data_IF_942834995588
#
_entry.id   IF_942834995588
#
_cell.length_a   1.000
_cell.length_b   1.000
_cell.length_c   1.000
_cell.angle_alpha   90.00
_cell.angle_beta   90.00
_cell.angle_gamma   90.00
#
_symmetry.space_group_name_H-M   'P 1'
#
loop_
_entity.id
_entity.type
_entity.pdbx_description
1 polymer ?
#
# COMPACT_ATOMS: atom_id res chain seq x y z
N UNK A 1 -15.68 -30.56 6.00
CA UNK A 1 -14.71 -30.19 5.05
C UNK A 1 -14.17 -28.83 4.99
N UNK A 2 -13.63 -27.89 5.85
CA UNK A 2 -13.39 -26.91 5.78
C UNK A 2 -12.59 -26.18 4.39
N UNK A 3 -13.32 -25.90 3.43
CA UNK A 3 -12.77 -25.22 2.02
C UNK A 3 -12.16 -23.96 2.31
N UNK A 4 -10.69 -24.39 2.34
CA UNK A 4 -9.81 -23.21 2.71
C UNK A 4 -10.12 -22.94 1.19
N UNK A 5 -10.81 -22.12 0.74
CA UNK A 5 -10.34 -21.11 -0.71
C UNK A 5 -9.50 -20.44 -0.74
N UNK A 6 -8.13 -21.53 -2.02
CA UNK A 6 -7.18 -20.54 -1.87
C UNK A 6 -7.27 -19.32 -2.82
N UNK A 7 -7.26 -18.13 -2.61
CA UNK A 7 -6.43 -17.18 -2.95
C UNK A 7 -6.53 -16.42 -4.29
N UNK A 8 -7.57 -16.30 -4.81
CA UNK A 8 -7.92 -15.23 -5.78
C UNK A 8 -9.42 -14.94 -6.15
N UNK A 9 -10.25 -14.26 -5.24
CA UNK A 9 -11.34 -13.62 -5.28
C UNK A 9 -11.28 -12.83 -6.54
N UNK A 10 -11.97 -12.26 -7.32
CA UNK A 10 -12.04 -11.41 -7.59
C UNK A 10 -12.19 -10.11 -7.40
N UNK A 11 -11.46 -8.51 -7.76
CA UNK A 11 -11.17 -7.48 -7.07
C UNK A 11 -13.29 -7.49 -6.77
N UNK A 12 -13.61 -7.92 -7.71
CA UNK A 12 -14.94 -6.85 -6.87
C UNK A 12 -15.96 -7.80 -6.19
N UNK A 13 -15.84 -9.22 -5.67
CA UNK A 13 -15.77 -10.15 -4.62
C UNK A 13 -14.63 -9.18 -3.12
N UNK A 14 -13.97 -9.20 -3.34
CA UNK A 14 -13.02 -8.74 -2.02
C UNK A 14 -13.52 -7.05 -1.81
N UNK A 15 -14.33 -6.28 -2.99
CA UNK A 15 -14.71 -5.27 -2.28
C UNK A 15 -16.20 -5.54 -1.81
N UNK A 16 -17.19 -6.24 -2.11
CA UNK A 16 -18.43 -6.76 -1.65
C UNK A 16 -18.11 -7.28 -0.18
N UNK A 17 -16.77 -8.12 0.20
CA UNK A 17 -16.97 -8.55 1.32
C UNK A 17 -16.55 -7.44 2.17
N UNK A 18 -15.58 -6.59 2.09
CA UNK A 18 -15.36 -5.23 2.80
C UNK A 18 -16.56 -4.37 2.73
N UNK A 19 -17.26 -4.15 1.98
CA UNK A 19 -18.38 -3.63 1.89
C UNK A 19 -19.63 -4.20 3.06
N UNK A 20 -19.82 -5.32 3.52
CA UNK A 20 -20.71 -6.42 4.45
C UNK A 20 -19.94 -5.78 5.29
N UNK A 21 -18.58 -6.36 5.90
CA UNK A 21 -17.78 -6.13 6.73
C UNK A 21 -17.77 -5.06 7.55
N UNK A 22 -18.02 -3.99 6.65
CA UNK A 22 -17.73 -2.29 7.02
C UNK A 22 -19.31 -2.06 7.68
N UNK A 23 -20.51 -2.63 6.72
CA UNK A 23 -21.67 -2.42 7.23
C UNK A 23 -22.00 -3.04 8.57
N UNK A 24 -22.01 -4.57 8.68
CA UNK A 24 -22.27 -5.51 9.92
C UNK A 24 -21.25 -4.98 11.20
N UNK A 25 -20.30 -4.65 10.96
CA UNK A 25 -19.11 -3.49 12.40
C UNK A 25 -19.05 -2.53 12.20
N UNK A 26 -19.66 -1.41 12.34
CA UNK A 26 -19.76 0.04 11.99
C UNK A 26 -18.83 0.60 13.08
N UNK A 27 -18.47 0.16 14.16
CA UNK A 27 -17.45 1.07 14.96
C UNK A 27 -16.39 0.36 15.18
N UNK A 28 -15.87 -0.73 14.63
CA UNK A 28 -14.76 -2.07 14.58
C UNK A 28 -14.14 -1.96 13.34
N UNK A 29 -14.63 -1.44 12.30
CA UNK A 29 -13.83 -1.53 11.18
C UNK A 29 -12.76 -0.74 10.73
N UNK A 30 -13.03 0.49 11.40
CA UNK A 30 -12.12 1.77 11.22
C UNK A 30 -10.59 1.29 11.75
N UNK A 31 -10.47 0.93 12.95
CA UNK A 31 -9.45 0.78 13.37
C UNK A 31 -8.38 -0.66 12.75
N UNK A 32 -8.98 -1.68 12.45
CA UNK A 32 -8.79 -2.60 11.49
C UNK A 32 -8.01 -2.01 10.03
N UNK A 33 -8.92 -1.15 9.30
CA UNK A 33 -8.74 -0.52 8.27
C UNK A 33 -7.44 0.23 8.41
N UNK A 34 -7.15 1.55 9.18
CA UNK A 34 -6.95 2.02 9.15
C UNK A 34 -5.19 1.78 9.47
N UNK A 35 -5.21 0.28 10.38
CA UNK A 35 -3.76 -0.29 10.53
C UNK A 35 -3.58 -0.90 9.04
N UNK A 36 -4.31 -1.75 8.52
CA UNK A 36 -3.95 -1.99 7.21
C UNK A 36 -3.32 -0.72 6.38
N UNK A 37 -4.24 -0.02 6.26
CA UNK A 37 -3.47 1.21 5.43
C UNK A 37 -2.08 1.86 5.85
N UNK A 38 -2.28 2.15 7.42
CA UNK A 38 -0.57 2.63 7.54
C UNK A 38 0.42 1.59 7.34
N UNK A 39 -0.10 0.00 7.80
CA UNK A 39 1.15 -1.02 7.08
C UNK A 39 1.15 -0.71 5.92
N UNK A 40 0.77 -0.38 5.06
CA UNK A 40 1.23 0.02 3.22
C UNK A 40 1.87 1.14 3.51
N UNK A 41 1.63 2.06 4.09
CA UNK A 41 2.44 3.63 3.54
C UNK A 41 3.89 2.83 4.93
N UNK A 42 3.54 2.51 5.73
CA UNK A 42 5.13 1.84 6.37
C UNK A 42 5.97 1.04 5.43
N UNK A 43 5.53 0.43 4.28
CA UNK A 43 6.10 -0.86 3.69
C UNK A 43 6.76 -0.01 2.48
N UNK A 44 5.78 0.82 2.25
CA UNK A 44 6.38 1.57 1.22
C UNK A 44 7.56 2.73 1.56
N UNK A 45 7.80 3.74 2.38
CA UNK A 45 8.81 4.43 3.00
C UNK A 45 9.44 3.31 3.47
N UNK A 46 9.76 2.57 3.87
CA UNK A 46 10.95 1.22 3.88
C UNK A 46 11.40 0.83 2.41
N UNK A 47 10.31 0.52 1.84
CA UNK A 47 11.21 0.45 0.27
C UNK A 47 11.77 1.86 -0.50
N UNK A 48 11.12 2.97 -0.25
CA UNK A 48 11.78 3.99 -0.84
C UNK A 48 12.75 4.40 0.29
N UNK A 49 13.58 4.70 1.40
CA UNK A 49 14.32 4.28 2.23
C UNK A 49 15.79 3.11 1.83
N UNK A 50 15.24 1.50 1.56
CA UNK A 50 16.09 0.79 1.14
C UNK A 50 16.52 1.20 -0.50
N UNK A 51 15.55 1.28 -1.33
CA UNK A 51 16.89 2.11 -2.91
C UNK A 51 17.28 3.32 -2.78
N UNK A 52 17.02 4.10 -1.57
CA UNK A 52 18.20 5.04 -1.79
C UNK A 52 19.28 5.19 -0.83
N UNK A 53 19.72 3.78 -0.49
CA UNK A 53 20.70 3.34 -0.30
C UNK A 53 21.67 2.29 -1.44
N UNK A 54 20.15 2.01 -2.28
CA UNK A 54 21.38 1.33 -3.50
C UNK A 54 22.08 2.27 -4.22
N UNK A 55 23.29 1.87 -4.90
CA UNK A 55 23.71 2.88 -6.08
C UNK A 55 22.73 3.03 -7.38
N UNK A 56 22.44 4.09 -7.64
CA UNK A 56 21.49 4.31 -8.91
C UNK A 56 20.08 3.92 -7.95
N UNK A 57 20.15 4.13 -6.97
CA UNK A 57 18.46 3.99 -6.27
C UNK A 57 17.32 5.19 -6.76
N UNK A 58 18.27 5.99 -6.46
CA UNK A 58 17.73 7.80 -6.72
C UNK A 58 16.77 7.83 -7.88
N UNK A 59 17.97 7.80 -9.10
CA UNK A 59 17.84 7.99 -10.85
C UNK A 59 16.95 6.69 -10.77
N UNK A 60 16.51 5.95 -10.50
CA UNK A 60 15.31 4.54 -10.55
C UNK A 60 14.43 4.88 -9.93
N UNK A 61 13.85 5.95 -9.04
CA UNK A 61 13.04 6.33 -8.09
C UNK A 61 12.14 7.42 -8.71
N UNK A 62 12.82 8.10 -9.43
CA UNK A 62 13.14 9.29 -10.38
C UNK A 62 12.36 8.85 -11.73
N UNK A 63 12.85 8.10 -11.65
CA UNK A 63 12.22 7.28 -13.49
C UNK A 63 10.75 6.81 -13.23
N UNK A 64 10.70 6.40 -11.89
CA UNK A 64 9.57 5.43 -11.63
C UNK A 64 8.46 6.09 -11.48
N UNK A 65 8.74 7.11 -10.61
CA UNK A 65 7.80 8.24 -9.97
C UNK A 65 7.30 9.20 -11.13
N UNK A 66 8.10 9.21 -12.75
CA UNK A 66 7.67 10.50 -13.20
C UNK A 66 8.13 11.80 -12.77
N UNK A 67 9.33 11.74 -11.73
CA UNK A 67 9.61 13.02 -11.03
C UNK A 67 10.67 14.09 -11.78
N UNK A 68 9.42 15.22 -12.22
CA UNK A 68 9.92 16.39 -13.00
C UNK A 68 10.57 17.22 -12.58
N UNK A 69 10.31 17.58 -11.58
CA UNK A 69 10.69 18.59 -10.49
C UNK A 69 11.06 18.32 -9.18
N UNK A 70 12.77 17.77 -9.59
CA UNK A 70 13.30 17.34 -8.51
C UNK A 70 13.26 17.94 -6.86
N UNK A 71 13.69 19.42 -7.30
CA UNK A 71 13.48 20.72 -6.20
C UNK A 71 12.36 20.15 -4.96
N UNK A 72 10.87 19.80 -5.41
CA UNK A 72 10.13 19.65 -5.09
C UNK A 72 9.76 18.70 -3.90
N UNK A 73 11.09 17.30 -3.99
CA UNK A 73 11.15 16.25 -3.15
C UNK A 73 12.19 16.54 -2.13
N UNK A 74 12.56 16.19 -1.13
CA UNK A 74 13.79 17.08 0.14
C UNK A 74 14.68 15.58 -0.56
N UNK A 75 13.99 14.53 -0.98
CA UNK A 75 15.29 13.34 -1.25
C UNK A 75 16.00 13.16 -2.47
N UNK A 76 14.90 14.05 -3.36
CA UNK A 76 15.45 13.73 -4.72
C UNK A 76 16.45 14.68 -5.74
N UNK A 77 16.65 16.31 -5.04
CA UNK A 77 17.23 17.07 -4.80
C UNK A 77 18.59 16.02 -4.58
#
# INVERSE_FOLDING_TARGET
MDNLKTGRDSHMEQVERWAHFVKDNPDKWKPTHTEFINAIFDKHEQFMSRMLKTPGGKEKLIKLYDIKNRNGYSWAK
#
